data_IF_778502041884
#
_entry.id   IF_778502041884
#
_cell.length_a   1.000
_cell.length_b   1.000
_cell.length_c   1.000
_cell.angle_alpha   90.00
_cell.angle_beta   90.00
_cell.angle_gamma   90.00
#
_symmetry.space_group_name_H-M   'P 1'
#
loop_
_entity.id
_entity.type
_entity.pdbx_description
1 polymer ?
#
# COMPACT_ATOMS: atom_id res chain seq x y z
N UNK A 1 24.25 41.82 8.37
CA UNK A 1 24.82 40.89 7.10
C UNK A 1 24.88 39.26 8.17
N UNK A 2 23.88 39.06 8.24
CA UNK A 2 23.66 37.29 8.96
C UNK A 2 22.54 36.90 9.33
N UNK A 3 21.95 36.69 8.42
CA UNK A 3 20.38 36.43 7.72
C UNK A 3 20.54 35.04 6.56
N UNK A 4 21.49 34.39 6.35
CA UNK A 4 21.35 33.67 4.91
C UNK A 4 22.35 32.14 5.57
N UNK A 5 22.44 31.76 6.63
CA UNK A 5 23.20 31.12 7.09
C UNK A 5 22.27 29.82 7.68
N UNK A 6 21.17 29.96 8.08
CA UNK A 6 20.25 29.01 8.72
C UNK A 6 19.29 28.11 8.35
N UNK A 7 18.79 28.88 6.72
CA UNK A 7 17.84 27.96 5.51
C UNK A 7 18.80 26.98 4.76
N UNK A 8 20.56 26.94 5.04
CA UNK A 8 20.87 25.77 4.30
C UNK A 8 21.23 24.45 5.07
N UNK A 9 21.25 24.79 6.54
CA UNK A 9 21.82 23.62 7.22
C UNK A 9 20.51 22.62 7.46
N UNK A 10 19.13 23.45 7.18
CA UNK A 10 17.80 22.71 7.52
C UNK A 10 18.13 21.19 6.22
N UNK A 11 18.26 22.27 5.05
CA UNK A 11 17.64 21.21 4.20
C UNK A 11 18.29 19.88 3.72
N UNK A 12 19.55 20.38 4.26
CA UNK A 12 20.96 19.44 4.11
C UNK A 12 20.55 18.36 4.71
N UNK A 13 19.95 18.49 6.47
CA UNK A 13 19.87 17.55 7.11
C UNK A 13 18.38 17.12 6.87
N UNK A 14 17.75 17.42 5.93
CA UNK A 14 16.27 16.43 5.97
C UNK A 14 16.49 15.70 4.23
N UNK A 15 17.69 16.09 3.28
CA UNK A 15 18.09 15.30 2.24
C UNK A 15 18.61 14.26 2.67
N UNK A 16 18.99 14.43 3.71
CA UNK A 16 20.50 13.15 4.47
C UNK A 16 19.46 12.59 5.29
N UNK A 17 18.21 12.55 6.15
CA UNK A 17 17.62 11.57 6.38
C UNK A 17 16.72 10.98 5.71
N UNK A 18 16.03 11.29 4.07
CA UNK A 18 15.28 10.64 3.72
C UNK A 18 16.54 9.82 2.64
N UNK A 19 17.99 10.23 2.04
CA UNK A 19 18.79 9.48 1.80
C UNK A 19 19.52 8.34 2.86
N UNK A 20 19.13 8.66 4.02
CA UNK A 20 19.71 7.39 5.14
C UNK A 20 17.94 6.23 5.10
N UNK A 21 17.62 6.56 5.07
CA UNK A 21 15.85 5.90 5.24
C UNK A 21 15.63 4.77 4.23
N UNK A 22 15.92 5.52 3.00
CA UNK A 22 16.31 5.14 1.52
C UNK A 22 16.59 3.63 1.56
N UNK A 23 17.95 4.04 2.18
CA UNK A 23 19.01 3.00 1.90
C UNK A 23 18.67 2.05 3.34
N UNK A 24 18.02 2.36 4.22
CA UNK A 24 17.41 1.29 5.00
C UNK A 24 16.57 0.47 4.48
N UNK A 25 15.58 1.05 4.07
CA UNK A 25 14.29 -0.04 3.15
C UNK A 25 15.06 -0.71 2.10
N UNK A 26 15.65 -0.26 1.74
CA UNK A 26 16.49 -1.00 0.44
C UNK A 26 17.33 -2.52 0.78
N UNK A 27 18.01 -2.08 2.31
CA UNK A 27 19.18 -3.33 2.63
C UNK A 27 17.92 -4.15 3.26
N UNK A 28 16.65 -3.64 4.05
CA UNK A 28 15.65 -4.51 4.33
C UNK A 28 15.41 -5.82 3.09
N UNK A 29 14.68 -5.12 2.27
CA UNK A 29 14.22 -5.69 1.14
C UNK A 29 15.35 -6.67 0.84
N UNK A 30 16.95 -6.28 0.16
CA UNK A 30 17.94 -7.26 -0.01
C UNK A 30 17.98 -8.57 1.63
N UNK A 31 17.70 -8.20 3.01
CA UNK A 31 17.82 -9.08 3.77
C UNK A 31 16.59 -10.54 3.79
N UNK A 32 15.39 -9.97 2.98
CA UNK A 32 14.28 -10.99 2.56
C UNK A 32 14.97 -11.13 1.24
N UNK A 33 15.36 -11.25 -0.06
CA UNK A 33 15.60 -11.61 -1.21
C UNK A 33 16.91 -10.81 -1.68
N UNK A 34 18.21 -11.22 -1.63
CA UNK A 34 18.94 -10.55 -2.10
C UNK A 34 19.00 -10.45 -3.70
N UNK A 35 18.41 -11.14 -4.64
CA UNK A 35 17.85 -10.69 -5.95
C UNK A 35 16.54 -10.28 -6.33
N UNK A 36 16.09 -9.26 -5.16
CA UNK A 36 15.28 -8.24 -5.74
C UNK A 36 15.01 -7.17 -6.82
N UNK A 37 16.39 -7.66 -6.85
CA UNK A 37 16.92 -6.09 -8.34
C UNK A 37 17.01 -6.97 -9.50
N UNK A 38 16.20 -8.02 -9.40
CA UNK A 38 15.94 -9.23 -10.39
C UNK A 38 14.42 -8.56 -10.47
N UNK A 39 13.61 -8.87 -9.82
CA UNK A 39 12.54 -7.99 -9.94
C UNK A 39 11.84 -7.30 -10.81
N UNK A 40 11.06 -7.12 -11.96
CA UNK A 40 10.84 -5.99 -12.81
C UNK A 40 10.15 -4.92 -11.46
N UNK A 41 8.97 -5.28 -11.06
CA UNK A 41 7.92 -4.23 -10.30
C UNK A 41 7.98 -5.16 -9.49
N UNK A 42 8.42 -4.25 -8.10
CA UNK A 42 8.22 -4.40 -6.32
C UNK A 42 7.23 -3.63 -6.08
N UNK A 43 6.00 -4.00 -5.01
CA UNK A 43 5.65 -3.20 -4.07
C UNK A 43 6.28 -3.51 -3.10
N UNK A 44 6.86 -2.45 -2.18
CA UNK A 44 7.49 -3.56 -0.73
C UNK A 44 6.67 -2.79 0.26
N UNK A 45 5.97 -2.98 0.43
CA UNK A 45 4.73 -2.58 2.27
C UNK A 45 5.30 -2.59 3.26
N UNK A 46 5.88 -1.43 4.33
CA UNK A 46 6.12 -1.50 5.74
C UNK A 46 5.04 -0.93 6.67
N UNK A 47 4.90 -2.04 7.05
CA UNK A 47 3.70 -1.60 8.44
C UNK A 47 3.88 -1.02 9.19
N UNK A 48 4.95 -1.02 9.88
CA UNK A 48 5.59 -0.10 10.75
C UNK A 48 5.64 0.64 10.46
N UNK A 49 6.26 1.69 8.80
CA UNK A 49 5.88 2.81 8.88
C UNK A 49 4.79 3.26 7.67
N UNK A 50 3.89 2.47 7.73
CA UNK A 50 2.72 3.09 6.86
C UNK A 50 2.76 3.26 6.03
N UNK A 51 3.77 3.22 4.72
CA UNK A 51 4.19 3.18 3.86
C UNK A 51 4.63 1.86 2.49
N UNK A 52 4.34 2.38 1.87
CA UNK A 52 4.54 1.57 0.17
C UNK A 52 5.46 2.55 -0.61
N UNK A 53 6.55 1.67 -0.92
CA UNK A 53 7.08 1.61 -1.76
C UNK A 53 7.44 0.94 -3.24
N UNK A 54 7.42 1.74 -4.03
CA UNK A 54 7.42 1.02 -5.49
C UNK A 54 8.81 1.30 -5.94
N UNK A 55 9.18 -0.50 -6.24
CA UNK A 55 10.52 -0.48 -7.00
C UNK A 55 10.84 -1.18 -8.41
N UNK A 56 11.37 -0.58 -9.02
CA UNK A 56 11.83 -1.03 -10.52
C UNK A 56 12.89 -1.68 -10.22
N UNK A 57 13.46 -2.89 -10.92
CA UNK A 57 14.91 -3.33 -11.01
C UNK A 57 15.80 -2.95 -10.16
N UNK A 58 14.89 -3.07 -8.46
CA UNK A 58 16.02 -2.62 -7.73
C UNK A 58 16.05 -0.94 -7.47
N UNK A 59 15.54 0.32 -7.97
CA UNK A 59 15.50 1.00 -7.93
C UNK A 59 13.75 1.78 -7.70
N UNK A 60 14.37 2.52 -6.80
CA UNK A 60 13.05 3.07 -5.95
C UNK A 60 12.08 3.96 -6.82
N UNK A 61 11.26 4.22 -7.54
CA UNK A 61 10.53 5.03 -8.19
C UNK A 61 9.95 5.84 -7.28
N UNK A 62 9.23 5.69 -6.08
CA UNK A 62 7.77 6.23 -5.84
C UNK A 62 7.32 5.63 -4.11
N UNK A 63 7.60 6.28 -3.54
CA UNK A 63 6.95 6.19 -2.02
C UNK A 63 5.66 6.78 -1.53
N UNK A 64 4.85 5.90 -1.27
CA UNK A 64 3.19 6.21 -1.00
C UNK A 64 2.94 6.24 0.66
N UNK A 65 2.58 7.27 1.02
CA UNK A 65 1.41 6.70 2.64
C UNK A 65 0.38 5.61 2.37
N UNK A 66 0.14 4.86 3.35
CA UNK A 66 -0.67 4.11 3.56
C UNK A 66 -1.41 3.52 4.58
N UNK A 67 -2.56 2.89 4.60
CA UNK A 67 -3.37 2.54 6.32
C UNK A 67 -3.19 1.41 5.85
N UNK A 68 -3.02 0.49 7.30
CA UNK A 68 -3.11 -0.83 7.05
C UNK A 68 -4.12 -1.60 8.10
N UNK A 69 -4.50 -2.65 8.54
CA UNK A 69 -5.80 -3.22 9.75
C UNK A 69 -5.12 -2.17 11.30
N UNK A 70 -5.81 -1.78 11.43
CA UNK A 70 -6.38 -1.60 12.91
C UNK A 70 -6.51 -2.75 13.92
N UNK A 71 -6.27 -3.94 13.29
CA UNK A 71 -6.22 -5.13 14.28
C UNK A 71 -4.56 -6.35 13.83
N UNK A 72 -4.14 -5.49 13.68
CA UNK A 72 -2.80 -5.38 13.28
C UNK A 72 -2.55 -6.44 12.25
N UNK A 73 -1.76 -7.20 12.44
CA UNK A 73 -0.92 -8.32 11.15
C UNK A 73 -1.52 -10.01 11.61
N UNK A 74 -2.00 -10.33 10.16
CA UNK A 74 -2.24 -12.33 10.57
C UNK A 74 -2.50 -12.55 9.30
N UNK A 75 -2.93 -13.93 8.90
CA UNK A 75 -3.52 -14.35 8.02
C UNK A 75 -5.11 -15.02 8.15
N UNK A 76 -5.39 -15.31 9.17
CA UNK A 76 -6.51 -16.22 9.53
C UNK A 76 -7.65 -15.25 9.09
N UNK A 77 -8.70 -15.93 8.44
CA UNK A 77 -10.40 -16.14 7.73
C UNK A 77 -10.45 -15.26 8.92
N UNK A 78 -11.32 -14.29 8.59
CA UNK A 78 -12.18 -13.02 9.85
C UNK A 78 -11.35 -12.30 10.64
N UNK A 79 -10.05 -12.45 10.27
CA UNK A 79 -9.35 -11.84 11.86
C UNK A 79 -9.11 -10.31 11.21
N UNK A 80 -9.75 -10.01 10.33
CA UNK A 80 -9.05 -8.38 9.84
C UNK A 80 -7.97 -7.68 9.91
N UNK A 81 -7.01 -8.69 10.06
CA UNK A 81 -5.78 -8.33 9.85
C UNK A 81 -4.89 -7.98 8.50
N UNK A 82 -4.06 -7.47 8.49
CA UNK A 82 -3.61 -7.75 7.15
C UNK A 82 -2.43 -8.57 7.15
N UNK A 83 -2.46 -9.46 6.16
CA UNK A 83 -1.69 -10.71 6.18
C UNK A 83 -0.24 -10.26 5.70
N UNK A 84 0.68 -10.89 5.80
CA UNK A 84 2.10 -10.92 5.40
C UNK A 84 2.68 -11.52 4.91
N UNK A 85 4.16 -11.03 4.25
CA UNK A 85 4.80 -11.62 3.52
C UNK A 85 4.58 -11.77 1.60
N UNK A 86 5.03 -12.37 0.94
CA UNK A 86 5.10 -12.42 -0.63
C UNK A 86 3.61 -12.71 -1.12
N UNK A 87 3.41 -11.48 -2.00
CA UNK A 87 2.25 -11.54 -2.57
C UNK A 87 2.46 -11.71 -4.11
N UNK A 88 1.45 -11.53 -4.91
CA UNK A 88 1.13 -10.69 -6.44
C UNK A 88 -0.26 -10.38 -6.57
N UNK A 89 -0.13 -9.28 -7.45
CA UNK A 89 -1.29 -8.39 -7.89
C UNK A 89 -2.11 -9.76 -9.11
N UNK A 90 -3.07 -10.42 -8.52
CA UNK A 90 -3.96 -11.06 -9.14
C UNK A 90 -4.31 -10.47 -10.44
N UNK A 91 -5.34 -9.07 -9.95
CA UNK A 91 -6.14 -8.42 -10.79
C UNK A 91 -6.40 -7.45 -10.37
N UNK A 92 -6.31 -6.39 -11.62
CA UNK A 92 -6.77 -4.91 -11.46
C UNK A 92 -8.08 -4.74 -11.64
N UNK A 93 -9.09 -3.92 -10.76
CA UNK A 93 -10.12 -3.63 -11.51
C UNK A 93 -10.52 -2.29 -11.22
N UNK A 94 -11.56 -1.48 -11.53
CA UNK A 94 -11.88 -0.14 -11.81
C UNK A 94 -10.79 0.55 -12.45
N UNK A 95 -10.68 -0.04 -13.91
CA UNK A 95 -9.93 0.70 -15.17
C UNK A 95 -10.52 1.55 -15.76
N UNK A 96 -10.73 2.82 -15.97
CA UNK A 96 -11.48 3.93 -16.39
C UNK A 96 -12.71 4.45 -15.30
N UNK A 97 -12.95 4.39 -14.33
CA UNK A 97 -13.65 4.52 -13.15
C UNK A 97 -13.31 5.73 -12.79
N UNK A 98 -14.21 6.60 -12.81
CA UNK A 98 -13.91 8.01 -12.25
C UNK A 98 -13.09 8.20 -10.79
N UNK A 99 -12.70 9.26 -10.75
CA UNK A 99 -12.12 9.47 -9.15
C UNK A 99 -12.93 8.76 -8.04
N UNK A 100 -13.26 8.51 -6.94
CA UNK A 100 -13.63 8.27 -5.62
C UNK A 100 -15.07 7.35 -6.17
N UNK A 101 -14.77 6.44 -7.18
CA UNK A 101 -15.83 5.75 -7.25
C UNK A 101 -16.04 4.84 -6.47
N UNK A 102 -17.43 4.47 -6.18
CA UNK A 102 -17.46 3.21 -4.59
C UNK A 102 -17.49 2.07 -5.52
N UNK A 103 -16.78 1.14 -5.15
CA UNK A 103 -16.88 -0.28 -5.56
C UNK A 103 -17.04 -1.23 -4.63
N UNK A 104 -18.62 -1.71 -4.61
CA UNK A 104 -19.14 -2.90 -3.79
C UNK A 104 -19.03 -4.46 -4.76
N UNK A 105 -18.32 -5.30 -3.87
CA UNK A 105 -18.50 -6.54 -4.46
C UNK A 105 -17.10 -6.51 -5.85
N UNK A 106 -16.67 -5.49 -6.22
CA UNK A 106 -15.54 -5.28 -6.96
C UNK A 106 -16.66 -4.59 -8.21
N UNK A 107 -17.35 -3.91 -8.21
CA UNK A 107 -18.13 -3.31 -9.11
C UNK A 107 -18.75 -2.27 -9.00
N UNK A 108 -18.43 -1.15 -10.09
CA UNK A 108 -18.91 0.50 -9.47
C UNK A 108 -20.57 0.42 -9.32
N UNK A 109 -20.89 0.70 -8.54
CA UNK A 109 -22.41 0.61 -7.94
C UNK A 109 -22.88 2.62 -8.31
N UNK A 110 -22.26 3.05 -9.45
CA UNK A 110 -22.56 4.52 -9.81
C UNK A 110 -22.49 5.45 -8.88
N UNK A 111 -22.18 5.32 -7.84
CA UNK A 111 -22.08 6.05 -6.24
C UNK A 111 -20.50 6.74 -6.64
N UNK A 112 -20.29 8.00 -6.04
CA UNK A 112 -18.50 9.17 -5.54
C UNK A 112 -19.20 9.35 -4.72
N UNK A 113 -17.63 8.51 -3.75
CA UNK A 113 -17.58 8.57 -2.48
C UNK A 113 -17.18 10.21 -1.89
N UNK A 114 -17.97 11.13 -0.74
CA UNK A 114 -17.01 12.00 -0.09
C UNK A 114 -16.07 11.49 0.32
N UNK A 115 -15.06 12.34 0.34
CA UNK A 115 -13.72 12.26 0.89
C UNK A 115 -13.65 13.01 2.14
N UNK A 116 -13.50 11.84 3.36
CA UNK A 116 -13.09 12.67 4.72
C UNK A 116 -11.75 12.46 4.83
N UNK A 117 -11.02 14.16 5.30
CA UNK A 117 -9.97 14.46 5.90
C UNK A 117 -9.66 14.69 6.68
N UNK A 118 -10.41 14.48 7.25
CA UNK A 118 -10.61 14.40 9.40
C UNK A 118 -9.82 13.23 9.78
N UNK A 119 -9.40 12.97 10.48
CA UNK A 119 -8.83 11.58 11.54
C UNK A 119 -10.59 11.29 12.39
N UNK A 120 -11.10 10.53 11.51
CA UNK A 120 -12.31 10.20 11.52
C UNK A 120 -12.19 8.94 10.74
N UNK A 121 -13.05 7.74 11.49
CA UNK A 121 -13.54 6.87 10.87
C UNK A 121 -15.12 6.21 11.16
N UNK A 122 -15.29 5.73 10.20
CA UNK A 122 -16.71 5.41 10.45
C UNK A 122 -17.60 4.81 10.16
N UNK A 123 -18.56 3.62 10.23
CA UNK A 123 -19.10 2.62 9.89
C UNK A 123 -19.08 2.14 8.41
N UNK A 124 -18.90 2.86 7.56
CA UNK A 124 -18.42 2.51 6.31
C UNK A 124 -17.05 2.59 5.73
N UNK A 125 -16.24 1.89 5.38
CA UNK A 125 -14.55 1.29 5.05
C UNK A 125 -15.17 0.76 3.47
N UNK A 126 -15.42 2.21 2.70
CA UNK A 126 -15.63 1.86 1.15
C UNK A 126 -14.50 2.08 0.16
N UNK A 127 -14.84 0.93 -0.09
CA UNK A 127 -13.32 0.68 -1.38
C UNK A 127 -13.54 1.76 -2.63
N UNK A 128 -12.23 2.60 -2.94
CA UNK A 128 -12.87 3.13 -3.69
C UNK A 128 -11.86 3.53 -5.24
N UNK A 129 -11.97 4.05 -5.79
CA UNK A 129 -11.59 4.67 -7.30
C UNK A 129 -10.87 3.36 -8.04
N UNK A 130 -10.07 2.49 -7.32
CA UNK A 130 -8.93 0.93 -8.05
C UNK A 130 -8.89 0.18 -6.48
N UNK A 131 -8.54 -1.02 -7.67
CA UNK A 131 -8.28 -2.37 -6.71
C UNK A 131 -7.19 -2.82 -7.27
N UNK A 132 -6.25 -3.29 -6.45
CA UNK A 132 -5.14 -4.18 -7.00
C UNK A 132 -5.44 -5.07 -5.92
N UNK A 133 -6.20 -6.31 -6.49
CA UNK A 133 -6.60 -7.60 -5.79
C UNK A 133 -5.02 -8.35 -5.34
N UNK A 134 -4.94 -8.80 -4.55
CA UNK A 134 -3.29 -10.14 -3.79
C UNK A 134 -4.13 -11.27 -3.61
N UNK A 135 -3.12 -12.14 -4.80
CA UNK A 135 -2.59 -13.11 -4.57
C UNK A 135 -1.53 -13.96 -3.63
N UNK A 136 -1.77 -14.57 -2.17
CA UNK A 136 -0.63 -14.87 -1.54
C UNK A 136 0.14 -16.10 -2.41
N UNK A 137 1.48 -15.67 -1.65
CA UNK A 137 2.70 -16.94 -2.23
C UNK A 137 3.52 -17.93 -2.09
N UNK A 138 2.77 -17.86 -0.47
CA UNK A 138 3.72 -18.15 0.83
C UNK A 138 2.84 -19.38 1.16
N UNK A 139 2.78 -21.02 0.82
CA UNK A 139 1.47 -21.70 1.84
C UNK A 139 2.16 -22.11 3.06
N UNK A 140 0.87 -21.72 3.68
CA UNK A 140 0.89 -21.83 5.28
C UNK A 140 1.09 -20.53 5.75
N UNK A 141 1.41 -19.41 5.14
CA UNK A 141 1.26 -18.15 5.37
C UNK A 141 0.24 -17.39 5.48
N UNK A 142 0.25 -17.33 4.14
CA UNK A 142 -0.58 -16.77 3.43
C UNK A 142 -1.33 -16.62 2.27
N UNK A 143 -1.33 -18.49 2.13
CA UNK A 143 -1.47 -19.20 1.09
C UNK A 143 -2.51 -20.11 1.33
N UNK A 144 -3.39 -21.02 1.35
CA UNK A 144 -3.98 -22.43 1.71
C UNK A 144 -5.27 -22.26 2.35
N UNK A 145 -5.82 -23.03 3.24
CA UNK A 145 -7.26 -22.87 3.80
C UNK A 145 -7.53 -21.99 4.47
N UNK A 146 -8.20 -21.40 4.52
CA UNK A 146 -8.47 -20.34 5.71
C UNK A 146 -7.27 -19.24 6.42
N UNK A 147 -6.26 -19.13 5.29
CA UNK A 147 -5.50 -17.81 5.43
C UNK A 147 -5.27 -17.39 3.80
N UNK A 148 -6.20 -17.90 2.72
CA UNK A 148 -5.55 -17.36 1.71
C UNK A 148 -6.05 -15.94 1.67
N UNK A 149 -5.09 -15.24 0.86
CA UNK A 149 -5.34 -13.71 0.76
C UNK A 149 -6.10 -13.09 -0.40
N UNK A 150 -5.95 -13.96 -1.31
CA UNK A 150 -7.17 -14.05 -2.16
C UNK A 150 -8.22 -14.67 -1.81
N UNK A 151 -8.64 -15.63 -1.38
CA UNK A 151 -10.19 -15.56 -0.86
C UNK A 151 -10.49 -14.75 0.25
N UNK A 152 -9.62 -14.14 0.80
CA UNK A 152 -9.89 -13.47 2.14
C UNK A 152 -10.13 -12.02 1.46
N UNK A 153 -10.18 -11.68 0.01
CA UNK A 153 -9.80 -10.66 -0.96
C UNK A 153 -9.02 -9.48 -0.32
N UNK A 154 -7.97 -9.59 0.51
CA UNK A 154 -7.30 -8.71 0.14
C UNK A 154 -6.79 -7.98 -0.61
N UNK A 155 -6.83 -6.63 -0.72
CA UNK A 155 -6.76 -5.29 -1.85
C UNK A 155 -5.53 -4.07 -1.22
N UNK A 156 -5.09 -3.42 -2.60
CA UNK A 156 -4.36 -2.39 -2.10
C UNK A 156 -5.65 -1.46 -3.25
N UNK A 157 -6.60 -0.23 -2.41
CA UNK A 157 -7.72 0.31 -3.16
C UNK A 157 -7.35 2.05 -2.08
N UNK A 158 -8.33 2.48 -3.30
CA UNK A 158 -8.54 3.79 -2.21
C UNK A 158 -9.34 3.67 -1.46
N UNK A 159 -9.68 4.97 -0.44
CA UNK A 159 -10.28 5.04 0.75
C UNK A 159 -11.30 5.98 0.80
N UNK A 160 -12.57 6.33 1.17
CA UNK A 160 -13.45 7.59 1.67
C UNK A 160 -12.69 8.15 2.68
N UNK A 161 -11.83 7.26 3.65
CA UNK A 161 -11.66 7.92 4.84
C UNK A 161 -10.10 8.77 4.23
N UNK A 162 -9.55 9.73 3.59
CA UNK A 162 -8.27 9.77 3.27
C UNK A 162 -7.37 10.57 3.91
N UNK A 163 -8.10 11.03 5.60
CA UNK A 163 -7.74 11.21 6.48
C UNK A 163 -7.22 10.55 7.50
N UNK A 164 -7.76 9.34 7.35
CA UNK A 164 -6.42 8.09 7.91
C UNK A 164 -5.61 7.36 7.68
N UNK A 165 -5.10 8.04 6.03
CA UNK A 165 -3.74 7.58 5.59
C UNK A 165 -2.59 7.93 6.40
N UNK A 166 -2.11 7.04 6.74
CA UNK A 166 -0.26 7.36 7.32
C UNK A 166 -0.21 6.85 8.77
N UNK A 167 -1.51 6.04 9.20
CA UNK A 167 -2.02 5.09 10.60
C UNK A 167 -2.65 3.66 10.32
N UNK A 168 -2.79 2.71 11.00
CA UNK A 168 -3.34 1.66 10.83
C UNK A 168 -5.00 1.61 11.00
N UNK A 169 -5.96 1.90 10.15
CA UNK A 169 -7.25 2.00 10.47
C UNK A 169 -7.91 1.08 9.45
N UNK A 170 -7.80 -0.10 8.74
CA UNK A 170 -8.31 -0.84 7.70
C UNK A 170 -8.46 -2.06 8.38
N UNK A 171 -9.86 -2.83 7.87
CA UNK A 171 -10.29 -4.21 7.85
C UNK A 171 -9.58 -5.30 7.36
N UNK A 172 -8.02 -5.11 7.44
CA UNK A 172 -7.24 -5.90 6.86
C UNK A 172 -6.52 -5.64 5.44
N UNK A 173 -6.95 -4.70 4.59
CA UNK A 173 -6.58 -4.42 3.35
C UNK A 173 -5.90 -3.15 3.36
N UNK A 174 -4.75 -2.36 2.44
CA UNK A 174 -4.40 -1.63 2.32
C UNK A 174 -4.64 -0.22 1.44
N UNK A 175 -4.97 0.38 1.93
CA UNK A 175 -5.59 1.88 2.13
C UNK A 175 -4.61 2.70 1.45
N UNK A 176 -5.17 3.66 0.30
CA UNK A 176 -4.39 4.31 -0.35
C UNK A 176 -5.00 6.02 -0.58
N UNK A 177 -4.44 7.21 -0.79
CA UNK A 177 -4.98 8.02 -1.49
C UNK A 177 -5.81 7.67 -2.82
N UNK A 178 -6.86 8.20 -3.06
CA UNK A 178 -7.84 7.90 -4.53
C UNK A 178 -6.60 8.30 -5.31
N UNK A 179 -5.97 9.57 -5.43
CA UNK A 179 -4.77 9.86 -6.38
C UNK A 179 -3.81 8.97 -6.66
N UNK A 180 -3.64 8.53 -5.27
CA UNK A 180 -2.18 7.64 -5.73
C UNK A 180 -2.26 6.53 -5.87
N UNK A 181 -3.75 5.73 -5.54
CA UNK A 181 -3.96 4.38 -6.47
C UNK A 181 -4.25 4.66 -7.04
N UNK A 182 -4.99 5.37 -8.22
CA UNK A 182 -4.99 5.46 -9.37
C UNK A 182 -4.06 5.80 -10.30
N UNK A 183 -2.64 6.40 -9.85
CA UNK A 183 -1.44 6.54 -10.56
C UNK A 183 -0.60 5.34 -10.49
N UNK A 184 -0.64 4.41 -8.77
CA UNK A 184 -0.06 2.99 -8.94
C UNK A 184 -0.59 2.26 -10.13
N UNK A 185 -2.15 2.31 -10.01
CA UNK A 185 -3.12 1.35 -10.95
C UNK A 185 -2.07 1.76 -12.25
N UNK A 186 -1.97 2.99 -12.87
CA UNK A 186 -1.48 2.58 -14.13
C UNK A 186 -0.19 2.55 -14.64
N UNK A 187 0.89 2.37 -13.46
CA UNK A 187 2.37 1.71 -13.55
C UNK A 187 2.96 0.66 -13.35
N UNK A 188 1.84 -0.06 -12.90
CA UNK A 188 1.93 -1.43 -12.53
C UNK A 188 0.90 -2.38 -13.31
N UNK A 189 1.52 -3.96 -13.16
CA UNK A 189 0.88 -4.73 -14.22
C UNK A 189 0.26 -5.70 -13.16
N UNK A 190 -0.38 -6.82 -13.74
CA UNK A 190 -0.67 -7.81 -12.64
C UNK A 190 0.37 -8.64 -12.75
N UNK A 191 0.65 -9.85 -11.87
CA UNK A 191 1.67 -10.29 -11.56
C UNK A 191 2.85 -9.40 -10.89
N UNK A 192 2.85 -8.30 -11.20
CA UNK A 192 3.80 -7.12 -10.46
C UNK A 192 3.42 -8.05 -8.72
N UNK A 193 4.94 -8.07 -8.29
CA UNK A 193 5.29 -8.73 -6.30
C UNK A 193 5.11 -7.82 -5.64
N UNK A 194 4.35 -8.35 -4.50
CA UNK A 194 3.93 -7.13 -3.15
C UNK A 194 4.68 -7.79 -2.08
N UNK A 195 5.28 -7.33 -1.32
CA UNK A 195 5.89 -7.90 -0.07
C UNK A 195 5.27 -7.23 0.69
N UNK A 196 4.79 -7.18 2.29
CA UNK A 196 3.85 -6.94 3.31
C UNK A 196 4.94 -7.30 4.75
N UNK A 197 5.65 -6.04 5.12
CA UNK A 197 6.33 -6.96 5.80
C UNK A 197 6.63 -5.96 7.44
#
# INVERSE_FOLDING_TARGET
VLLSVICISSCAMIVEDEKTNKNMILNDIELIDPNFSQIETLLYVDITSQRMVHIKKGTEIKTYSISSSVYGTGSEENSFKTPLGKHEIYKKIGNNLPLNAILKGRVWNGAIATIIKEDIDTDFDHVTSRILWLDGLELGKNKGKGIDSRERYIYIHGTAEEGLIGKPASDGCIRMYNKDVIELFDLVDEKAQVWIY
#
